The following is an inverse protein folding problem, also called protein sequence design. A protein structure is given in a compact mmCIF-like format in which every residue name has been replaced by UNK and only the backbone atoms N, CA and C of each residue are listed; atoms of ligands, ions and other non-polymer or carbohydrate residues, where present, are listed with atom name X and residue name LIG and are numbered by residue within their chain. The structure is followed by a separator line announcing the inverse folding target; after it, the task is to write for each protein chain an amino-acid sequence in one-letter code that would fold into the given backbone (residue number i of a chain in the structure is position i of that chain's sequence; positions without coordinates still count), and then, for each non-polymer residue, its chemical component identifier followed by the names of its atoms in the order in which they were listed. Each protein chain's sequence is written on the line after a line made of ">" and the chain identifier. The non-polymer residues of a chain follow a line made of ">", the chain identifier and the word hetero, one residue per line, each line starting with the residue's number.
data_IF_145830254930
#
_entry.id   IF_145830254930
#
_cell.length_a   1.000
_cell.length_b   1.000
_cell.length_c   1.000
_cell.angle_alpha   90.00
_cell.angle_beta   90.00
_cell.angle_gamma   90.00
#
_symmetry.space_group_name_H-M   'P 1'
#
loop_
_entity.id
_entity.type
_entity.pdbx_description
1 polymer ?
#
# COMPACT_ATOMS: atom_id res chain seq x y z
N UNK A 1 25.95 11.83 2.45
CA UNK A 1 24.91 12.01 1.39
C UNK A 1 23.91 11.02 1.58
N UNK A 2 22.37 11.57 1.82
CA UNK A 2 21.03 10.82 1.91
C UNK A 2 20.99 9.84 -0.03
N UNK A 3 20.52 8.63 -0.17
CA UNK A 3 20.21 8.31 -1.20
C UNK A 3 18.92 7.94 -1.14
N UNK A 4 17.94 7.75 -1.87
CA UNK A 4 16.40 7.36 -1.37
C UNK A 4 16.39 6.10 -2.87
N UNK A 5 16.16 4.72 -2.25
CA UNK A 5 16.31 3.56 -3.07
C UNK A 5 14.94 3.03 -3.16
N UNK A 6 14.88 2.37 -4.09
CA UNK A 6 13.59 1.31 -4.07
C UNK A 6 14.06 0.03 -3.00
N UNK A 7 13.27 -0.02 -2.06
CA UNK A 7 13.16 -1.47 -1.46
C UNK A 7 12.28 -2.64 -2.70
N UNK A 8 11.35 -2.49 -2.21
CA UNK A 8 10.04 -3.10 -2.48
C UNK A 8 9.30 -2.64 -3.75
N UNK A 9 8.07 -3.37 -4.27
CA UNK A 9 7.47 -3.20 -4.94
C UNK A 9 6.56 -3.84 -5.50
N UNK A 10 4.71 -3.75 -5.32
CA UNK A 10 4.12 -4.56 -5.47
C UNK A 10 3.48 -3.89 -7.20
N UNK A 11 3.72 -4.70 -8.17
CA UNK A 11 3.36 -4.21 -9.14
C UNK A 11 1.84 -4.68 -9.51
N UNK A 12 0.64 -3.69 -10.28
CA UNK A 12 -0.39 -3.34 -11.23
C UNK A 12 -1.37 -4.34 -9.66
N UNK A 13 -1.23 -4.22 -8.48
CA UNK A 13 -2.17 -4.94 -7.25
C UNK A 13 -3.77 -4.13 -7.57
N UNK A 14 -5.00 -4.73 -7.71
CA UNK A 14 -5.79 -4.46 -7.59
C UNK A 14 -6.52 -3.88 -6.41
N UNK A 15 -7.37 -2.97 -6.12
CA UNK A 15 -7.76 -2.12 -5.09
C UNK A 15 -9.46 -3.14 -4.85
N UNK A 16 -9.38 -3.66 -3.78
CA UNK A 16 -10.21 -4.55 -3.41
C UNK A 16 -11.21 -3.66 -2.73
N UNK A 17 -11.07 -2.83 -1.94
CA UNK A 17 -11.84 -1.66 -1.16
C UNK A 17 -11.19 -0.88 -1.07
N UNK A 18 -12.06 0.42 -0.44
CA UNK A 18 -12.05 1.50 -0.02
C UNK A 18 -12.32 2.16 1.11
N UNK A 19 -12.01 2.86 2.52
CA UNK A 19 -12.72 3.17 3.45
C UNK A 19 -12.40 4.81 3.87
N UNK A 20 -13.38 5.10 3.41
CA UNK A 20 -13.54 6.95 3.76
C UNK A 20 -12.88 7.45 5.41
N UNK A 21 -13.94 6.78 5.98
CA UNK A 21 -14.21 7.39 7.26
C UNK A 21 -12.96 6.74 8.25
N UNK A 22 -11.42 5.85 7.45
CA UNK A 22 -10.57 5.61 8.48
C UNK A 22 -9.55 6.61 8.49
N UNK A 23 -8.38 6.66 8.95
CA UNK A 23 -7.33 7.25 9.38
C UNK A 23 -6.28 6.84 8.03
N UNK A 24 -5.73 7.45 6.68
CA UNK A 24 -4.86 7.78 5.52
C UNK A 24 -4.21 6.24 6.12
N UNK A 25 -3.96 5.25 4.99
CA UNK A 25 -2.93 3.92 5.40
C UNK A 25 -3.48 3.37 3.72
N UNK A 26 -2.42 2.29 3.90
CA UNK A 26 -3.33 1.01 2.51
C UNK A 26 -3.25 -0.07 3.36
N UNK A 27 -3.94 -0.87 3.65
CA UNK A 27 -3.78 -2.25 4.32
C UNK A 27 -3.86 -2.93 3.22
N UNK A 28 -2.69 -3.91 2.80
CA UNK A 28 -1.88 -4.79 2.48
C UNK A 28 -1.90 -6.32 2.72
N UNK A 29 -2.35 -7.44 2.29
CA UNK A 29 -2.62 -8.72 2.91
C UNK A 29 -0.67 -8.92 3.04
N UNK A 30 -1.02 -9.63 4.22
CA UNK A 30 0.51 -9.93 4.83
C UNK A 30 1.22 -10.69 3.86
N UNK A 31 0.56 -11.88 3.27
CA UNK A 31 1.53 -12.69 2.12
C UNK A 31 2.17 -11.29 1.21
N UNK A 32 1.32 -10.86 0.38
CA UNK A 32 2.31 -9.68 -0.37
C UNK A 32 3.13 -8.83 0.29
N UNK A 33 2.98 -8.27 1.48
CA UNK A 33 4.20 -7.71 2.21
C UNK A 33 5.67 -8.37 2.67
N UNK A 34 5.32 -9.69 2.97
CA UNK A 34 6.40 -10.90 3.12
C UNK A 34 7.24 -10.53 1.55
N UNK A 35 6.32 -11.47 0.90
CA UNK A 35 7.02 -11.52 -0.85
C UNK A 35 8.03 -10.46 -1.21
N UNK A 36 7.18 -8.73 -1.20
CA UNK A 36 7.73 -7.57 -1.70
C UNK A 36 8.70 -6.99 -0.46
N UNK A 37 9.00 -7.97 0.40
CA UNK A 37 9.77 -7.10 1.58
C UNK A 37 9.41 -5.99 2.34
N UNK A 38 8.24 -5.91 2.05
CA UNK A 38 7.77 -4.07 2.71
C UNK A 38 7.19 -4.51 3.97
N UNK A 39 7.19 -3.58 5.03
CA UNK A 39 7.19 -4.19 6.46
C UNK A 39 5.95 -3.06 6.38
N UNK A 40 4.75 -3.57 7.62
CA UNK A 40 3.70 -3.14 8.23
C UNK A 40 4.58 -1.92 8.85
N UNK A 41 3.41 -0.76 8.48
CA UNK A 41 4.06 0.77 8.93
C UNK A 41 5.29 1.27 8.42
N UNK A 42 5.48 0.82 7.21
CA UNK A 42 6.42 1.41 6.37
C UNK A 42 6.26 2.15 5.27
N UNK A 43 6.45 2.97 5.53
CA UNK A 43 6.04 4.26 4.29
C UNK A 43 6.37 4.00 2.62
N UNK A 44 5.35 4.22 1.80
CA UNK A 44 5.18 3.33 0.47
C UNK A 44 4.75 5.01 -0.31
N UNK A 45 4.75 4.48 -1.40
CA UNK A 45 4.44 5.63 -2.45
C UNK A 45 3.49 4.94 -3.53
N UNK A 46 2.13 5.21 -3.38
CA UNK A 46 1.18 4.44 -3.82
C UNK A 46 1.03 5.51 -5.51
N UNK A 47 1.15 4.83 -6.46
CA UNK A 47 0.88 5.02 -7.96
C UNK A 47 -0.73 4.72 -8.82
N UNK A 48 -1.70 5.51 -9.24
CA UNK A 48 -2.59 5.11 -9.65
C UNK A 48 -2.34 4.77 -10.95
N UNK A 49 -2.71 3.65 -11.73
CA UNK A 49 -2.36 3.81 -13.34
C UNK A 49 -3.51 4.07 -13.78
N UNK A 50 -4.47 4.54 -13.86
CA UNK A 50 -5.42 4.84 -14.39
C UNK A 50 -5.46 6.75 -14.90
N UNK A 51 -4.98 6.79 -13.70
CA UNK A 51 -4.96 8.59 -13.58
C UNK A 51 -3.84 9.44 -13.08
N UNK A 52 -2.55 8.63 -13.35
CA UNK A 52 -1.32 9.00 -13.01
C UNK A 52 -0.56 9.66 -11.68
N UNK A 53 -2.08 9.29 -11.02
CA UNK A 53 -1.83 10.27 -9.47
C UNK A 53 -0.94 9.26 -8.84
N UNK A 54 0.13 10.35 -7.92
CA UNK A 54 1.13 9.74 -7.21
C UNK A 54 0.78 9.94 -5.27
N UNK A 55 1.10 9.31 -4.79
CA UNK A 55 0.85 9.64 -3.38
C UNK A 55 1.67 8.94 -2.33
N UNK A 56 1.85 9.46 -1.40
CA UNK A 56 2.46 8.99 0.22
C UNK A 56 1.32 8.34 1.03
N UNK A 57 2.12 7.26 1.71
CA UNK A 57 0.83 6.98 2.99
C UNK A 57 1.77 6.12 3.68
N UNK A 58 1.18 5.23 4.62
CA UNK A 58 2.24 3.93 5.31
C UNK A 58 0.92 2.61 5.30
N UNK A 59 1.55 1.19 5.60
CA UNK A 59 1.50 0.16 5.87
C UNK A 59 0.69 -0.55 6.39
N UNK A 60 -0.57 -1.18 6.83
CA UNK A 60 -1.11 -1.56 7.55
C UNK A 60 -1.60 -3.38 7.14
N UNK A 61 -1.01 -4.20 7.91
CA UNK A 61 -0.54 -5.76 7.63
C UNK A 61 -2.47 -6.24 7.45
N UNK A 62 -2.66 -6.60 6.34
CA UNK A 62 -4.10 -7.24 6.27
C UNK A 62 -3.90 -8.97 6.43
N UNK A 63 -5.07 -9.45 6.49
CA UNK A 63 -5.20 -10.41 6.58
C UNK A 63 -4.29 -11.53 5.67
N UNK A 64 -3.63 -12.55 6.07
CA UNK A 64 -3.01 -13.08 5.22
C UNK A 64 -3.61 -14.23 4.12
N UNK A 65 -3.20 -13.84 3.20
CA UNK A 65 -3.75 -14.74 1.83
C UNK A 65 -5.59 -14.35 1.54
N UNK A 66 -5.61 -13.18 2.25
CA UNK A 66 -7.08 -12.45 2.00
C UNK A 66 -7.02 -11.82 0.56
N UNK A 67 -5.62 -11.56 -0.34
CA UNK A 67 -5.49 -10.54 -1.50
C UNK A 67 -6.11 -9.35 -1.19
N UNK A 68 -6.23 -8.95 0.18
CA UNK A 68 -6.89 -7.37 0.45
C UNK A 68 -5.88 -6.46 0.40
N UNK A 69 -6.38 -5.33 -0.58
CA UNK A 69 -5.57 -4.03 -0.75
C UNK A 69 -6.93 -3.11 -1.05
N UNK A 70 -6.80 -2.60 0.28
CA UNK A 70 -8.02 -1.59 1.07
C UNK A 70 -7.11 0.10 0.74
N UNK A 71 -7.55 0.83 0.48
CA UNK A 71 -7.40 2.09 0.99
C UNK A 71 -7.50 2.91 1.82
N UNK A 72 -7.26 3.47 2.61
CA UNK A 72 -7.94 3.50 4.16
C UNK A 72 -7.53 5.42 3.96
N UNK A 73 -9.27 6.06 4.45
CA UNK A 73 -9.25 7.65 4.41
C UNK A 73 -9.04 8.42 3.45
N UNK A 74 -7.72 9.05 3.35
CA UNK A 74 -7.58 9.84 2.54
C UNK A 74 -6.95 9.05 1.05
N UNK A 75 -6.28 8.32 1.43
CA UNK A 75 -6.07 7.44 0.48
C UNK A 75 -6.54 6.90 -0.66
N UNK A 76 -8.00 7.01 -0.17
CA UNK A 76 -9.40 6.11 -0.89
C UNK A 76 -10.04 6.94 -2.23
#
# INVERSE_FOLDING_TARGET
>A
MELTMLKGKIHRATVTQAELDYVGSITIDTALLKASGILEYEKVQIVDVNNGQRFETYTIAGEENSGVICLNGAAA
#
